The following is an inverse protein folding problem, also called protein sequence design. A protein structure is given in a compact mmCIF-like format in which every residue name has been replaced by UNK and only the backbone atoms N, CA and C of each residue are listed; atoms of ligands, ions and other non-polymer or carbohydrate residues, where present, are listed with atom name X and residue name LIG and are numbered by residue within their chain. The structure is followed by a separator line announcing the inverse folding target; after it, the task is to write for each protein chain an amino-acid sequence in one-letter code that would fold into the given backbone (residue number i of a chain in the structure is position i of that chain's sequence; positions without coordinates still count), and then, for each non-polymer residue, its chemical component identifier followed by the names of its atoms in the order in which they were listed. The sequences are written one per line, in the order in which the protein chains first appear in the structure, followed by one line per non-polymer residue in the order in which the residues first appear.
data_IF_782342738577
#
_entry.id   IF_782342738577
#
_cell.length_a   1.000
_cell.length_b   1.000
_cell.length_c   1.000
_cell.angle_alpha   90.00
_cell.angle_beta   90.00
_cell.angle_gamma   90.00
#
_symmetry.space_group_name_H-M   'P 1'
#
loop_
_entity.id
_entity.type
_entity.pdbx_description
1 polymer ?
#
# COMPACT_ATOMS: atom_id res chain seq x y z
N UNK A 1 15.61 15.66 5.52
CA UNK A 1 13.67 16.17 6.04
C UNK A 1 13.57 15.18 6.06
N UNK A 2 12.19 15.17 7.08
CA UNK A 2 10.95 14.21 7.93
C UNK A 2 10.75 12.27 6.69
N UNK A 3 10.81 13.18 5.38
CA UNK A 3 10.31 12.21 4.70
C UNK A 3 11.74 11.48 4.45
N UNK A 4 12.95 11.79 4.59
CA UNK A 4 14.03 10.75 4.36
C UNK A 4 14.47 10.15 5.78
N UNK A 5 14.15 10.23 6.84
CA UNK A 5 13.97 9.73 7.93
C UNK A 5 13.21 8.62 8.14
N UNK A 6 12.00 8.57 7.44
CA UNK A 6 10.53 7.95 7.34
C UNK A 6 11.26 6.51 6.19
N UNK A 7 12.05 7.32 5.35
CA UNK A 7 12.36 6.18 4.50
C UNK A 7 13.54 5.46 4.81
N UNK A 8 14.13 5.72 5.34
CA UNK A 8 15.56 5.43 6.19
C UNK A 8 15.01 3.95 7.30
N UNK A 9 14.37 4.59 8.44
CA UNK A 9 13.80 4.05 9.16
C UNK A 9 12.89 2.53 8.61
N UNK A 10 12.09 2.99 7.97
CA UNK A 10 11.41 1.85 6.98
C UNK A 10 12.28 0.70 6.42
N UNK A 11 13.69 1.37 5.88
CA UNK A 11 14.89 0.46 5.15
C UNK A 11 15.05 -0.49 6.37
N UNK A 12 15.55 0.42 7.52
CA UNK A 12 16.05 -0.20 8.92
C UNK A 12 15.12 -1.80 9.72
N UNK A 13 13.51 -1.29 9.70
CA UNK A 13 12.36 -2.33 9.77
C UNK A 13 12.31 -3.70 8.88
N UNK A 14 12.32 -3.27 7.72
CA UNK A 14 12.85 -4.50 6.22
C UNK A 14 13.79 -5.25 6.36
N UNK A 15 15.26 -4.35 6.41
CA UNK A 15 15.92 -5.52 6.75
C UNK A 15 16.00 -6.41 7.97
N UNK A 16 15.94 -5.81 9.13
CA UNK A 16 15.37 -6.83 10.69
C UNK A 16 14.12 -7.84 9.90
N UNK A 17 13.34 -7.73 9.36
CA UNK A 17 12.73 -8.78 8.83
C UNK A 17 12.70 -9.79 7.91
N UNK A 18 14.08 -9.24 6.92
CA UNK A 18 14.49 -10.15 5.85
C UNK A 18 15.31 -10.74 6.61
N UNK A 19 16.66 -10.20 7.52
CA UNK A 19 17.29 -11.39 8.57
C UNK A 19 16.35 -11.99 9.42
N UNK A 20 15.31 -11.92 9.54
CA UNK A 20 14.14 -12.66 10.71
C UNK A 20 13.99 -13.84 10.16
N UNK A 21 13.68 -13.41 8.18
CA UNK A 21 12.96 -14.91 7.71
C UNK A 21 14.29 -15.49 7.37
N UNK A 22 15.30 -15.12 7.69
CA UNK A 22 16.66 -16.08 6.56
C UNK A 22 16.81 -17.50 7.69
N UNK A 23 16.04 -17.88 8.57
CA UNK A 23 15.89 -19.25 9.14
C UNK A 23 14.96 -19.81 8.76
N UNK A 24 13.96 -19.64 8.12
CA UNK A 24 12.79 -20.19 7.38
C UNK A 24 13.39 -21.00 5.97
N UNK A 25 13.13 -22.67 6.15
CA UNK A 25 12.73 -23.25 4.91
C UNK A 25 12.45 -22.60 3.55
N UNK A 26 13.07 -22.45 2.21
CA UNK A 26 12.39 -22.25 1.11
C UNK A 26 11.15 -23.09 0.79
N UNK A 27 9.70 -22.33 0.63
CA UNK A 27 9.04 -23.34 0.91
C UNK A 27 7.76 -22.05 -0.13
N UNK A 28 6.82 -22.30 -0.32
CA UNK A 28 5.66 -21.47 -1.42
C UNK A 28 4.66 -20.58 -0.11
N UNK A 29 4.68 -20.80 1.35
CA UNK A 29 3.88 -20.30 1.83
C UNK A 29 4.77 -20.07 3.51
N UNK A 30 4.67 -18.88 4.11
CA UNK A 30 4.91 -19.19 5.83
C UNK A 30 3.96 -18.63 6.71
N UNK A 31 3.49 -19.43 7.48
CA UNK A 31 2.88 -18.10 8.55
C UNK A 31 3.49 -17.81 9.60
N UNK A 32 3.28 -16.33 9.56
CA UNK A 32 4.49 -15.54 10.71
C UNK A 32 3.98 -16.02 11.70
N UNK A 33 4.63 -16.06 13.01
CA UNK A 33 4.19 -16.12 14.45
C UNK A 33 4.23 -14.68 14.82
N UNK A 34 3.46 -15.22 16.24
CA UNK A 34 3.41 -13.46 16.49
C UNK A 34 5.14 -13.18 16.89
N UNK A 35 5.63 -13.79 17.31
CA UNK A 35 7.11 -13.59 17.47
C UNK A 35 7.36 -12.84 16.12
N UNK A 36 7.86 -13.26 15.16
CA UNK A 36 7.79 -12.75 13.64
C UNK A 36 7.49 -11.28 13.52
N UNK A 37 6.00 -11.08 13.98
CA UNK A 37 4.90 -9.54 14.06
C UNK A 37 5.94 -8.61 15.39
N UNK A 38 6.34 -8.94 16.06
CA UNK A 38 7.27 -8.36 17.03
C UNK A 38 8.47 -7.93 16.64
N UNK A 39 9.24 -7.91 15.50
CA UNK A 39 10.29 -7.75 14.60
C UNK A 39 10.49 -5.83 15.14
N UNK A 40 9.28 -5.14 15.02
CA UNK A 40 9.45 -3.78 15.17
C UNK A 40 9.41 -3.37 16.81
N UNK A 41 8.80 -4.26 17.62
CA UNK A 41 8.99 -3.94 19.65
C UNK A 41 10.24 -4.22 19.97
N UNK A 42 11.20 -5.31 19.12
CA UNK A 42 11.90 -5.88 19.58
C UNK A 42 13.08 -5.08 19.04
N UNK A 43 13.36 -5.09 17.83
CA UNK A 43 14.98 -3.85 17.44
C UNK A 43 14.62 -2.06 18.08
N UNK A 44 13.41 -1.94 18.25
CA UNK A 44 13.09 -0.66 17.71
C UNK A 44 12.85 -0.09 19.46
N UNK A 45 12.77 1.02 19.93
CA UNK A 45 12.26 1.47 20.69
C UNK A 45 11.30 2.86 20.37
N UNK A 46 9.77 2.90 20.23
CA UNK A 46 9.12 3.94 19.87
C UNK A 46 8.38 3.96 20.62
N UNK A 47 8.03 5.32 21.53
CA UNK A 47 6.79 6.21 23.19
C UNK A 47 5.66 5.42 22.20
N UNK A 48 5.30 4.98 22.90
CA UNK A 48 3.82 4.60 22.42
C UNK A 48 3.48 5.73 22.03
N UNK A 49 2.72 6.02 20.12
CA UNK A 49 2.04 6.56 19.80
C UNK A 49 0.41 5.91 19.58
N UNK A 50 -0.66 5.96 20.55
CA UNK A 50 -1.55 5.74 20.48
C UNK A 50 -2.75 6.08 19.22
N UNK A 51 -1.82 7.14 18.38
CA UNK A 51 -2.96 7.78 17.39
C UNK A 51 -2.48 7.73 16.08
N UNK A 52 -3.36 7.21 15.40
CA UNK A 52 -2.69 6.52 13.99
C UNK A 52 -2.72 5.23 14.17
N UNK A 53 -2.91 4.37 15.25
CA UNK A 53 -3.26 2.86 15.25
C UNK A 53 -3.91 1.82 14.41
N UNK A 54 -4.95 2.55 13.42
CA UNK A 54 -5.57 2.35 12.57
C UNK A 54 -5.26 2.73 11.09
N UNK A 55 -4.55 2.18 9.96
CA UNK A 55 -4.24 2.21 9.05
C UNK A 55 -6.08 1.90 8.09
N UNK A 56 -6.25 3.00 6.86
CA UNK A 56 -7.14 2.42 6.11
C UNK A 56 -6.76 1.37 5.02
N UNK A 57 -7.06 0.20 4.88
CA UNK A 57 -6.47 -1.05 4.74
C UNK A 57 -7.27 -1.55 3.27
N UNK A 58 -6.80 -1.57 2.07
CA UNK A 58 -7.18 -1.90 1.20
C UNK A 58 -7.10 -3.44 1.11
N UNK A 59 -7.66 -4.62 1.36
CA UNK A 59 -8.52 -5.49 1.00
C UNK A 59 -9.19 -6.54 -0.25
N UNK A 60 -8.65 -7.53 -0.36
CA UNK A 60 -9.15 -8.38 -1.20
C UNK A 60 -9.68 -9.28 -0.51
N UNK A 61 -10.58 -10.69 -1.70
CA UNK A 61 -11.13 -11.28 -0.71
C UNK A 61 -10.70 -12.62 -1.46
N UNK A 62 -9.57 -13.67 -1.10
CA UNK A 62 -9.14 -15.22 -1.78
C UNK A 62 -10.37 -16.13 -1.45
N UNK A 63 -11.90 -16.54 -2.43
CA UNK A 63 -12.85 -16.99 -1.72
C UNK A 63 -13.29 -18.09 -3.15
N UNK A 64 -13.62 -18.96 -3.39
CA UNK A 64 -14.16 -19.94 -4.72
C UNK A 64 -15.67 -19.04 -4.96
N UNK A 65 -16.15 -18.34 -4.08
CA UNK A 65 -17.40 -18.38 -4.23
C UNK A 65 -17.86 -17.55 -3.20
N UNK A 66 -19.53 -16.61 -2.88
CA UNK A 66 -19.56 -16.22 -1.86
C UNK A 66 -20.41 -17.45 -0.67
N UNK A 67 -20.96 -18.31 -0.78
CA UNK A 67 -20.86 -19.54 -0.05
C UNK A 67 -19.76 -20.16 0.75
N UNK A 68 -18.28 -20.20 0.10
CA UNK A 68 -17.18 -20.23 0.69
C UNK A 68 -17.07 -19.11 1.60
N UNK A 69 -17.17 -17.87 1.54
CA UNK A 69 -16.79 -16.95 2.56
C UNK A 69 -17.93 -17.28 4.02
N UNK A 70 -19.07 -17.88 3.40
CA UNK A 70 -19.89 -18.03 4.28
C UNK A 70 -19.52 -18.97 5.37
N UNK A 71 -18.93 -19.90 4.79
CA UNK A 71 -18.81 -21.56 5.03
C UNK A 71 -17.29 -21.15 5.76
N UNK A 72 -16.97 -19.82 5.77
CA UNK A 72 -15.38 -19.83 6.87
C UNK A 72 -14.33 -19.84 5.98
N UNK A 73 -14.60 -20.41 4.19
CA UNK A 73 -13.54 -20.76 3.84
C UNK A 73 -12.98 -19.64 2.49
N UNK A 74 -12.56 -19.10 3.41
CA UNK A 74 -11.55 -17.59 2.92
C UNK A 74 -10.00 -17.31 3.34
N UNK A 75 -9.50 -16.60 2.94
CA UNK A 75 -8.47 -15.55 2.92
C UNK A 75 -8.47 -14.07 2.83
N UNK A 76 -8.65 -13.27 3.69
CA UNK A 76 -7.86 -11.93 3.17
C UNK A 76 -6.66 -11.61 2.72
N UNK A 77 -6.50 -11.06 1.71
CA UNK A 77 -5.24 -9.95 1.16
C UNK A 77 -4.81 -8.79 1.50
N UNK A 78 -3.98 -8.45 1.96
CA UNK A 78 -3.34 -7.13 2.50
C UNK A 78 -2.89 -6.28 1.36
N UNK A 79 -3.67 -5.61 0.24
CA UNK A 79 -3.07 -5.14 -0.95
C UNK A 79 -2.04 -3.90 -0.25
N UNK A 80 -3.06 -2.83 -0.39
CA UNK A 80 -2.32 -1.77 0.58
C UNK A 80 -2.47 -1.00 1.82
N UNK A 81 -1.75 0.03 2.21
CA UNK A 81 -2.10 0.91 3.82
C UNK A 81 -2.07 2.06 3.61
N UNK A 82 -3.20 2.99 3.84
CA UNK A 82 -3.45 4.24 3.68
C UNK A 82 -3.80 4.85 4.92
N UNK A 83 -3.52 6.13 4.91
CA UNK A 83 -3.84 6.91 6.62
C UNK A 83 -5.59 6.71 5.75
N UNK A 84 -5.85 6.45 6.94
CA UNK A 84 -7.45 7.01 7.10
C UNK A 84 -8.10 7.86 6.55
N UNK A 85 -8.06 9.19 6.07
CA UNK A 85 -8.17 10.18 5.43
C UNK A 85 -8.49 9.78 3.71
N UNK A 86 -7.67 8.68 3.52
CA UNK A 86 -7.38 8.38 1.77
C UNK A 86 -9.33 8.05 1.32
N UNK A 87 -10.16 7.47 2.43
CA UNK A 87 -11.35 7.79 1.61
C UNK A 87 -12.27 8.82 1.48
N UNK A 88 -11.51 9.76 1.64
CA UNK A 88 -12.47 11.01 1.18
C UNK A 88 -12.18 11.56 0.12
N UNK A 89 -11.03 10.82 -0.83
CA UNK A 89 -10.50 11.07 -2.02
C UNK A 89 -11.42 10.33 -2.79
N UNK A 90 -11.18 11.39 -4.27
CA UNK A 90 -12.22 10.82 -5.28
C UNK A 90 -13.61 10.43 -5.19
N UNK A 91 -14.12 9.35 -6.19
CA UNK A 91 -15.76 8.69 -5.86
C UNK A 91 -16.19 7.89 -4.57
N UNK A 92 -14.90 8.00 -3.90
CA UNK A 92 -15.32 7.03 -2.78
C UNK A 92 -15.76 8.06 -1.87
N UNK A 93 -15.64 8.88 -1.48
CA UNK A 93 -16.28 10.14 -0.74
C UNK A 93 -17.70 10.64 -1.31
N UNK A 94 -17.86 11.23 -2.49
CA UNK A 94 -18.60 11.49 -3.53
C UNK A 94 -20.28 10.44 -4.05
N UNK A 95 -19.51 8.69 -3.94
CA UNK A 95 -21.03 7.82 -3.81
C UNK A 95 -21.00 7.51 -2.59
N UNK A 96 -20.28 7.68 -0.97
CA UNK A 96 -20.77 7.66 0.07
C UNK A 96 -22.30 7.81 0.02
N UNK A 97 -23.45 6.80 0.32
CA UNK A 97 -24.66 6.68 0.60
C UNK A 97 -24.82 7.15 2.04
N UNK A 98 -23.76 7.42 3.14
CA UNK A 98 -23.99 7.68 4.50
C UNK A 98 -22.70 8.27 5.22
N UNK A 99 -22.25 9.74 4.40
CA UNK A 99 -21.42 10.66 5.13
C UNK A 99 -22.08 10.89 6.49
N UNK A 100 -22.65 10.89 7.75
CA UNK A 100 -22.71 11.25 8.29
C UNK A 100 -22.14 9.77 9.27
N UNK A 101 -22.31 8.70 9.05
CA UNK A 101 -21.70 7.65 9.70
C UNK A 101 -20.32 6.83 8.95
N UNK A 102 -19.60 7.82 8.17
CA UNK A 102 -18.24 7.75 8.10
C UNK A 102 -17.49 8.79 8.69
N UNK A 103 -18.25 9.65 8.30
CA UNK A 103 -17.68 10.81 9.98
C UNK A 103 -17.39 10.54 11.45
N UNK A 104 -18.57 9.84 11.52
CA UNK A 104 -18.29 9.12 13.07
C UNK A 104 -17.17 8.39 13.59
N UNK A 105 -17.23 7.43 12.35
CA UNK A 105 -16.17 6.33 12.14
C UNK A 105 -14.96 6.94 12.03
N UNK A 106 -14.88 7.90 10.96
CA UNK A 106 -13.50 8.80 11.31
C UNK A 106 -13.13 9.58 12.09
N UNK A 107 -13.96 10.32 13.09
CA UNK A 107 -13.65 11.13 13.94
C UNK A 107 -13.24 10.07 15.50
N UNK A 108 -13.93 8.92 14.95
CA UNK A 108 -13.16 7.91 16.45
C UNK A 108 -11.83 7.39 16.21
N UNK A 109 -11.10 7.27 15.01
CA UNK A 109 -9.84 7.12 15.21
C UNK A 109 -8.55 8.49 15.35
N UNK A 110 -9.62 9.47 15.31
CA UNK A 110 -8.59 10.65 16.06
C UNK A 110 -8.76 10.64 17.72
N UNK A 111 -9.53 9.69 18.25
CA UNK A 111 -9.23 10.30 19.62
C UNK A 111 -9.96 11.27 20.47
N UNK A 112 -10.78 11.67 19.34
CA UNK A 112 -11.66 13.62 19.78
C UNK A 112 -10.17 14.55 19.51
N UNK A 113 -9.28 13.82 19.24
CA UNK A 113 -8.01 15.32 19.02
C UNK A 113 -8.19 16.14 17.40
N UNK A 114 -7.97 17.32 17.24
CA UNK A 114 -7.76 17.82 16.22
C UNK A 114 -6.52 17.62 15.30
N UNK A 115 -7.19 17.84 13.94
CA UNK A 115 -5.82 17.90 13.20
C UNK A 115 -5.71 18.76 12.21
N UNK A 116 -4.89 19.22 11.80
CA UNK A 116 -4.29 20.67 10.71
C UNK A 116 -3.98 20.50 9.52
N UNK A 117 -4.22 21.45 8.79
CA UNK A 117 -4.01 21.47 7.36
C UNK A 117 -2.78 23.07 7.28
N UNK A 118 -1.71 22.62 6.34
CA UNK A 118 -1.07 23.83 6.49
C UNK A 118 -0.23 24.01 5.13
N UNK A 119 -1.08 23.78 4.39
CA UNK A 119 -0.69 23.97 3.09
C UNK A 119 -0.63 22.56 2.00
N UNK A 120 -0.71 21.58 2.26
CA UNK A 120 0.05 20.60 0.88
C UNK A 120 -0.93 19.77 0.51
N UNK A 121 -0.64 19.42 -0.76
CA UNK A 121 -1.24 19.30 -1.97
C UNK A 121 -2.90 18.74 -1.88
N UNK A 122 -3.11 17.61 -1.43
CA UNK A 122 -3.97 16.87 -1.31
C UNK A 122 -5.74 17.29 -1.08
N UNK A 123 -6.00 18.31 -0.39
CA UNK A 123 -6.84 19.01 0.13
C UNK A 123 -6.62 20.56 -0.99
N UNK A 124 -6.13 20.70 -2.02
CA UNK A 124 -5.86 21.58 -2.80
C UNK A 124 -5.91 21.10 -4.18
N UNK A 125 -6.17 20.42 -4.35
CA UNK A 125 -6.23 19.37 -5.98
C UNK A 125 -7.52 19.56 -6.39
N UNK A 126 -7.98 19.68 -7.60
CA UNK A 126 -9.21 19.41 -8.63
C UNK A 126 -10.29 18.69 -7.62
N UNK A 127 -11.50 19.32 -7.86
CA UNK A 127 -12.49 18.34 -7.48
C UNK A 127 -12.87 16.88 -7.20
N UNK A 128 -11.94 16.61 -8.49
CA UNK A 128 -12.06 15.03 -8.56
C UNK A 128 -11.19 14.30 -7.44
N UNK A 129 -10.65 14.98 -6.84
CA UNK A 129 -8.97 14.45 -6.57
C UNK A 129 -9.12 15.50 -4.74
N UNK A 130 -9.04 15.91 -4.75
CA UNK A 130 -9.89 16.74 -3.50
C UNK A 130 -10.15 15.95 -2.46
N UNK A 131 -9.40 15.60 -1.12
CA UNK A 131 -9.56 15.30 0.05
C UNK A 131 -10.13 16.12 1.07
N UNK A 132 -11.84 15.66 1.01
CA UNK A 132 -12.96 16.33 1.56
C UNK A 132 -12.80 16.46 3.44
N UNK A 133 -11.66 16.42 3.71
CA UNK A 133 -11.51 16.45 5.31
C UNK A 133 -12.41 17.50 6.16
N UNK A 134 -12.48 18.94 5.78
CA UNK A 134 -13.24 19.67 6.69
C UNK A 134 -14.46 19.54 6.42
N UNK A 135 -14.78 18.82 5.49
CA UNK A 135 -16.50 18.80 5.42
C UNK A 135 -17.11 17.43 6.27
N UNK A 136 -16.29 16.33 5.96
CA UNK A 136 -16.09 15.21 7.01
C UNK A 136 -15.86 15.47 9.12
N UNK A 137 -14.79 16.44 8.93
CA UNK A 137 -14.72 16.62 10.41
C UNK A 137 -14.44 17.89 10.72
N UNK A 138 -15.19 18.90 10.55
CA UNK A 138 -15.70 19.82 10.83
C UNK A 138 -14.97 20.64 11.77
N UNK A 139 -15.39 20.01 12.94
CA UNK A 139 -14.86 20.26 14.16
C UNK A 139 -13.42 19.69 14.91
N UNK A 140 -12.96 18.89 13.66
CA UNK A 140 -11.49 18.73 14.26
C UNK A 140 -10.43 18.95 13.24
N UNK A 141 -11.16 19.62 12.21
CA UNK A 141 -9.75 20.33 11.19
C UNK A 141 -9.57 21.71 11.16
N UNK A 142 -8.31 22.12 11.58
CA UNK A 142 -8.14 23.33 11.76
C UNK A 142 -7.29 24.15 10.02
N UNK A 143 -8.00 24.76 9.61
CA UNK A 143 -6.76 25.58 8.55
C UNK A 143 -5.47 26.01 8.57
N UNK A 144 -4.52 25.93 8.84
CA UNK A 144 -2.95 26.70 9.26
C UNK A 144 -2.41 27.23 8.09
N UNK A 145 -2.95 27.09 7.06
CA UNK A 145 -2.04 27.63 5.97
C UNK A 145 -2.07 29.24 5.32
N UNK A 146 -1.34 30.19 4.83
CA UNK A 146 -1.07 31.12 4.14
C UNK A 146 -2.45 31.85 3.44
N UNK A 147 -2.89 30.28 2.29
CA UNK A 147 -3.58 30.10 2.36
C UNK A 147 -5.39 31.13 1.89
N UNK A 148 -6.23 31.35 0.89
CA UNK A 148 -7.40 31.77 1.95
C UNK A 148 -8.16 30.31 1.84
N UNK A 149 -8.57 30.35 3.15
CA UNK A 149 -9.73 29.42 3.40
C UNK A 149 -11.18 29.33 3.22
N UNK A 150 -11.83 28.60 3.05
CA UNK A 150 -13.11 28.58 2.87
C UNK A 150 -13.89 29.24 3.95
N UNK A 151 -15.08 30.27 3.79
CA UNK A 151 -15.41 30.90 4.89
C UNK A 151 -16.04 30.28 6.21
N UNK A 152 -16.07 29.02 5.85
CA UNK A 152 -16.29 27.28 7.13
C UNK A 152 -15.61 26.91 7.76
N UNK A 153 -14.39 26.89 7.72
CA UNK A 153 -13.00 26.49 8.02
C UNK A 153 -12.93 27.00 9.46
N UNK A 154 -12.51 26.67 9.93
CA UNK A 154 -11.74 26.57 11.79
C UNK A 154 -10.42 27.03 11.51
N UNK A 155 -9.97 28.70 11.09
CA UNK A 155 -8.81 29.36 10.04
C UNK A 155 -7.87 29.67 11.36
N UNK A 156 -6.62 29.24 11.13
CA UNK A 156 -5.81 29.77 12.14
C UNK A 156 -4.02 31.02 11.50
N UNK A 157 -4.36 31.85 11.71
CA UNK A 157 -3.55 32.21 10.83
C UNK A 157 -1.61 31.94 10.75
N UNK A 158 -1.04 31.03 10.03
CA UNK A 158 -0.01 30.99 11.22
C UNK A 158 1.02 32.12 11.18
N UNK A 159 1.05 32.88 11.76
CA UNK A 159 1.56 34.07 12.53
C UNK A 159 1.16 33.77 13.77
N UNK A 160 0.17 33.34 14.15
CA UNK A 160 -0.49 33.03 15.06
C UNK A 160 -0.12 31.50 15.90
N UNK A 161 -0.44 31.00 14.93
CA UNK A 161 0.12 29.60 15.50
C UNK A 161 1.96 29.13 15.75
N UNK A 162 2.23 27.99 16.61
CA UNK A 162 3.89 28.17 16.87
C UNK A 162 4.03 26.50 16.57
N UNK A 163 5.19 25.95 16.84
CA UNK A 163 5.23 24.68 16.47
C UNK A 163 6.00 24.29 17.99
N UNK A 164 6.06 22.90 19.15
CA UNK A 164 6.16 22.55 20.07
C UNK A 164 6.23 20.97 20.13
N UNK A 165 7.16 20.96 21.00
CA UNK A 165 7.40 19.32 21.42
C UNK A 165 6.72 19.25 22.88
N UNK A 166 5.72 17.95 22.24
CA UNK A 166 4.84 17.37 23.54
C UNK A 166 6.18 17.18 24.64
N UNK A 167 6.29 17.27 25.82
CA UNK A 167 6.72 17.00 26.88
C UNK A 167 6.86 15.38 27.42
N UNK A 168 5.65 15.14 27.71
CA UNK A 168 5.00 13.71 27.90
C UNK A 168 5.38 12.66 26.71
N UNK A 169 5.70 12.88 25.87
CA UNK A 169 5.74 11.63 24.80
C UNK A 169 6.14 12.42 22.91
N UNK A 170 7.25 13.23 22.97
CA UNK A 170 8.55 13.94 22.33
C UNK A 170 7.39 14.11 20.97
N UNK A 171 5.64 14.04 21.03
CA UNK A 171 5.38 14.45 19.81
C UNK A 171 5.42 16.02 19.08
N UNK A 172 5.67 15.95 17.70
CA UNK A 172 6.27 17.48 17.21
C UNK A 172 4.37 18.13 17.11
N UNK A 173 4.20 18.85 17.64
CA UNK A 173 2.52 19.73 17.61
C UNK A 173 2.16 20.90 17.53
N UNK A 174 1.04 21.66 16.76
CA UNK A 174 0.91 22.56 16.72
C UNK A 174 -0.24 23.36 17.90
N UNK A 175 0.19 24.38 18.26
CA UNK A 175 -0.76 24.98 18.99
C UNK A 175 -1.02 26.72 19.14
N UNK A 176 -1.98 27.16 19.14
CA UNK A 176 -2.47 29.06 19.36
C UNK A 176 -1.60 29.25 20.11
N UNK A 177 -0.49 30.48 19.72
CA UNK A 177 0.56 31.18 20.83
C UNK A 177 -0.33 31.81 21.96
N UNK A 178 -1.06 32.62 22.08
CA UNK A 178 -2.03 33.14 22.77
C UNK A 178 -2.56 32.23 23.63
N UNK A 179 -3.91 31.27 23.41
CA UNK A 179 -4.56 30.61 24.35
C UNK A 179 -3.43 29.12 24.37
N UNK A 180 -2.50 28.93 23.73
CA UNK A 180 -1.94 27.29 23.68
C UNK A 180 -2.97 26.47 23.30
N UNK A 181 -3.92 26.37 22.69
CA UNK A 181 -5.06 25.61 22.22
C UNK A 181 -4.12 24.46 21.26
N UNK A 182 -4.51 23.15 21.64
CA UNK A 182 -3.60 22.55 21.01
C UNK A 182 -4.60 22.29 19.86
N UNK A 183 -3.61 22.26 18.54
CA UNK A 183 -4.37 22.67 16.91
C UNK A 183 -4.10 21.34 16.40
N UNK A 184 -2.95 20.91 16.60
CA UNK A 184 -2.71 19.04 15.99
C UNK A 184 -1.69 18.75 16.22
N UNK A 185 -1.22 17.45 15.73
CA UNK A 185 0.19 16.78 15.80
C UNK A 185 0.74 16.65 14.42
N UNK A 186 1.68 16.90 13.81
CA UNK A 186 2.79 16.38 13.21
C UNK A 186 2.38 15.51 12.36
N UNK A 187 2.34 14.05 13.32
CA UNK A 187 1.71 12.75 13.21
C UNK A 187 0.46 12.56 12.32
N UNK A 188 -0.55 13.79 13.17
CA UNK A 188 -1.77 14.70 12.83
C UNK A 188 -1.65 14.72 11.09
N UNK A 189 -0.51 15.37 10.50
CA UNK A 189 -1.08 16.10 9.60
C UNK A 189 -1.26 15.73 8.00
N UNK A 190 -1.14 13.83 8.07
CA UNK A 190 -2.27 13.26 6.97
C UNK A 190 -1.21 13.33 5.91
N UNK A 191 0.19 13.76 5.62
CA UNK A 191 0.57 14.41 4.42
C UNK A 191 0.63 13.65 3.84
N UNK A 192 0.47 12.44 3.21
CA UNK A 192 0.52 11.28 2.59
C UNK A 192 -0.71 10.78 1.97
N UNK A 193 -1.32 11.16 1.32
CA UNK A 193 -2.72 10.55 0.89
C UNK A 193 -2.14 9.46 0.18
N UNK A 194 -0.69 9.39 -0.40
CA UNK A 194 -0.46 8.26 -1.01
C UNK A 194 -0.17 6.77 -0.24
N UNK A 195 -1.16 6.00 -0.99
CA UNK A 195 -0.55 4.73 0.02
C UNK A 195 0.94 3.81 0.08
N UNK A 196 0.91 3.27 0.76
CA UNK A 196 2.09 2.62 0.72
C UNK A 196 2.18 0.62 1.22
N UNK A 197 2.66 0.41 0.33
CA UNK A 197 2.51 -1.52 0.90
C UNK A 197 4.04 -1.71 1.33
N UNK A 198 3.80 -1.55 2.85
CA UNK A 198 4.63 -1.81 3.90
C UNK A 198 5.15 -2.82 3.72
N UNK A 199 4.49 -3.74 3.73
CA UNK A 199 5.23 -5.31 3.68
C UNK A 199 6.01 -5.86 2.13
N UNK A 200 6.69 -5.05 1.49
CA UNK A 200 7.17 -5.80 0.62
C UNK A 200 8.97 -5.76 0.98
N UNK A 201 8.88 -6.67 1.47
CA UNK A 201 10.38 -7.70 2.04
C UNK A 201 11.13 -8.14 0.78
N UNK A 202 10.97 -8.02 -0.05
CA UNK A 202 11.35 -9.11 -1.20
C UNK A 202 13.06 -9.35 -1.26
N UNK A 203 13.41 -10.72 -0.83
CA UNK A 203 14.28 -11.31 -0.60
C UNK A 203 14.49 -11.95 -2.28
N UNK A 204 15.24 -12.15 -3.17
CA UNK A 204 16.10 -12.80 -4.20
C UNK A 204 16.42 -13.83 -4.00
N UNK A 205 16.22 -14.78 -5.32
CA UNK A 205 15.30 -15.20 -6.18
C UNK A 205 14.31 -15.42 -6.00
N UNK A 206 13.47 -15.22 -5.01
CA UNK A 206 12.28 -15.88 -4.86
C UNK A 206 12.23 -15.47 -3.12
N UNK A 207 10.50 -15.34 -2.97
CA UNK A 207 10.48 -14.79 -1.65
C UNK A 207 8.96 -15.34 -1.18
N UNK A 208 8.41 -16.32 -0.12
CA UNK A 208 7.84 -17.22 0.03
C UNK A 208 5.95 -15.64 -0.17
N UNK A 209 5.21 -16.62 0.31
CA UNK A 209 3.68 -15.73 0.19
C UNK A 209 3.82 -15.86 1.97
N UNK A 210 3.52 -14.72 2.66
CA UNK A 210 3.85 -14.11 4.03
C UNK A 210 1.96 -14.03 4.41
N UNK A 211 1.92 -14.91 5.69
CA UNK A 211 0.35 -15.29 6.61
C UNK A 211 0.59 -14.74 7.69
N UNK A 212 -0.36 -14.14 8.14
CA UNK A 212 -0.74 -13.65 9.45
C UNK A 212 -2.20 -14.56 10.09
N UNK A 213 -2.28 -15.35 10.27
CA UNK A 213 -3.77 -15.56 9.95
C UNK A 213 -4.28 -16.37 9.56
N UNK A 214 -5.40 -15.88 8.92
CA UNK A 214 -6.28 -15.82 7.52
C UNK A 214 -5.96 -14.61 6.23
N UNK A 215 -4.95 -13.88 6.47
CA UNK A 215 -4.56 -12.60 6.09
C UNK A 215 -3.13 -13.28 5.31
N UNK A 216 -3.32 -12.77 4.24
CA UNK A 216 -2.26 -12.68 3.55
C UNK A 216 -1.64 -11.44 3.50
N UNK A 217 -0.42 -11.14 4.24
CA UNK A 217 0.30 -9.97 3.80
C UNK A 217 1.29 -9.99 3.16
N UNK A 218 1.52 -10.60 2.29
CA UNK A 218 3.00 -10.82 0.96
C UNK A 218 2.53 -11.54 -0.07
N UNK A 219 2.09 -11.39 -1.34
CA UNK A 219 2.02 -12.24 -1.99
C UNK A 219 3.90 -13.08 -2.15
N UNK A 220 3.56 -14.17 -3.03
CA UNK A 220 4.79 -15.15 -3.47
C UNK A 220 5.49 -14.24 -4.57
N UNK A 221 6.50 -14.29 -4.88
CA UNK A 221 7.23 -13.68 -5.65
C UNK A 221 8.99 -13.97 -5.88
N UNK A 222 9.15 -13.98 -7.02
CA UNK A 222 9.90 -14.27 -7.71
C UNK A 222 11.41 -13.03 -8.72
N UNK A 223 12.55 -13.01 -9.06
CA UNK A 223 13.25 -12.18 -9.52
C UNK A 223 13.54 -13.29 -10.71
N UNK A 224 13.36 -12.70 -11.81
CA UNK A 224 13.21 -13.01 -13.51
C UNK A 224 14.57 -12.19 -13.93
N UNK A 225 15.77 -12.59 -14.39
CA UNK A 225 16.38 -12.01 -15.34
C UNK A 225 16.72 -12.42 -16.56
N UNK A 226 17.07 -11.19 -17.92
CA UNK A 226 16.85 -11.46 -19.01
C UNK A 226 18.06 -12.82 -19.11
N UNK A 227 18.86 -13.46 -17.81
CA UNK A 227 19.76 -14.62 -17.82
C UNK A 227 19.27 -15.54 -17.87
N UNK A 228 18.20 -15.71 -17.30
CA UNK A 228 16.72 -17.18 -17.22
C UNK A 228 16.35 -17.59 -18.22
N UNK A 229 16.17 -16.72 -19.15
CA UNK A 229 16.03 -17.44 -20.49
C UNK A 229 17.23 -17.65 -21.33
N UNK A 230 17.41 -19.00 -22.66
CA UNK A 230 17.66 -19.28 -23.15
C UNK A 230 18.31 -18.33 -24.15
N UNK A 231 19.75 -18.39 -24.88
CA UNK A 231 20.44 -17.32 -25.39
C UNK A 231 19.50 -17.10 -26.61
N UNK A 232 18.34 -16.16 -27.30
CA UNK A 232 18.21 -15.72 -28.50
C UNK A 232 17.69 -13.98 -28.44
N UNK A 233 17.42 -14.15 -29.82
CA UNK A 233 16.71 -12.55 -29.85
C UNK A 233 15.03 -13.21 -30.06
N UNK A 234 14.63 -12.82 -29.76
CA UNK A 234 12.88 -13.25 -29.98
C UNK A 234 12.22 -12.18 -30.22
N UNK A 235 11.16 -12.34 -31.47
CA UNK A 235 10.76 -11.10 -32.11
C UNK A 235 9.62 -11.78 -32.01
N UNK A 236 8.43 -10.38 -31.79
CA UNK A 236 7.08 -10.94 -31.75
C UNK A 236 6.44 -12.71 -30.72
N UNK A 237 5.56 -12.88 -31.40
CA UNK A 237 5.08 -14.36 -30.58
C UNK A 237 5.88 -15.63 -31.77
N UNK A 238 6.81 -15.92 -31.29
CA UNK A 238 7.44 -17.04 -32.02
C UNK A 238 7.46 -18.31 -31.10
N UNK A 239 7.37 -19.34 -31.57
CA UNK A 239 7.81 -20.81 -31.06
C UNK A 239 8.68 -20.44 -30.01
N UNK A 240 10.05 -20.14 -30.70
CA UNK A 240 11.46 -19.82 -29.59
C UNK A 240 10.76 -19.23 -28.41
N UNK A 241 10.30 -18.13 -28.48
CA UNK A 241 9.61 -17.19 -27.33
C UNK A 241 8.74 -18.50 -26.45
N UNK A 242 7.97 -19.57 -27.04
CA UNK A 242 7.14 -20.10 -26.67
C UNK A 242 7.62 -20.77 -25.60
N UNK A 243 8.90 -21.74 -26.22
CA UNK A 243 9.75 -22.58 -25.72
C UNK A 243 10.65 -21.84 -24.35
N UNK A 244 11.08 -21.08 -24.28
CA UNK A 244 12.10 -20.37 -23.65
C UNK A 244 11.13 -20.16 -22.50
N UNK A 245 9.79 -19.03 -22.50
CA UNK A 245 9.13 -18.58 -21.19
C UNK A 245 8.39 -20.49 -20.38
N UNK A 246 8.16 -21.39 -20.93
CA UNK A 246 7.58 -22.31 -20.55
C UNK A 246 8.82 -22.96 -19.50
N UNK A 247 10.46 -22.91 -20.47
CA UNK A 247 11.21 -23.57 -19.90
C UNK A 247 11.66 -22.64 -18.26
N UNK A 248 11.38 -21.36 -18.21
CA UNK A 248 11.78 -20.54 -17.33
C UNK A 248 10.45 -20.76 -16.14
N UNK A 249 8.93 -20.81 -17.13
CA UNK A 249 7.45 -21.06 -15.98
C UNK A 249 8.31 -22.47 -14.85
N UNK A 250 8.72 -23.94 -15.62
CA UNK A 250 9.29 -25.15 -15.01
C UNK A 250 10.02 -24.54 -14.42
N UNK A 251 11.30 -24.15 -14.59
CA UNK A 251 12.64 -23.73 -13.72
C UNK A 251 12.24 -23.20 -12.79
N UNK A 252 11.59 -22.04 -12.49
CA UNK A 252 11.18 -21.33 -11.51
C UNK A 252 9.71 -21.30 -10.43
N UNK A 253 8.77 -22.49 -10.89
CA UNK A 253 7.81 -22.56 -10.83
C UNK A 253 6.88 -22.01 -10.68
N UNK A 254 6.32 -21.02 -11.42
CA UNK A 254 5.82 -19.44 -11.75
C UNK A 254 4.16 -19.99 -12.03
N UNK A 255 3.25 -19.78 -11.26
CA UNK A 255 1.78 -19.82 -11.95
C UNK A 255 1.66 -19.57 -13.16
N UNK A 256 0.30 -19.58 -14.25
CA UNK A 256 0.15 -19.49 -14.98
C UNK A 256 -0.11 -17.68 -15.08
N UNK A 257 -0.89 -17.20 -14.13
CA UNK A 257 -1.39 -16.13 -13.85
C UNK A 257 -0.49 -15.07 -13.12
N UNK A 258 0.46 -14.34 -13.34
CA UNK A 258 1.36 -13.22 -12.65
C UNK A 258 1.23 -11.71 -12.80
N UNK A 259 2.30 -10.99 -12.02
CA UNK A 259 1.67 -9.44 -12.30
C UNK A 259 3.33 -9.96 -12.25
N UNK A 260 3.73 -8.87 -13.15
CA UNK A 260 5.00 -8.25 -13.77
C UNK A 260 5.70 -6.89 -13.55
N UNK A 261 6.21 -6.41 -12.27
CA UNK A 261 7.11 -5.11 -12.95
C UNK A 261 8.64 -5.16 -12.56
N UNK A 262 9.38 -3.94 -13.08
CA UNK A 262 10.50 -3.77 -13.00
C UNK A 262 11.30 -3.83 -11.36
N UNK A 263 11.98 -4.20 -11.08
CA UNK A 263 12.78 -4.29 -10.02
C UNK A 263 13.07 -2.29 -9.63
N UNK A 264 13.41 -2.24 -8.32
CA UNK A 264 13.29 -0.79 -7.95
C UNK A 264 14.70 -0.91 -8.43
N UNK A 265 16.23 -1.93 -9.09
CA UNK A 265 17.29 -1.67 -8.95
C UNK A 265 17.06 -1.70 -10.49
N UNK A 266 16.19 -2.15 -10.96
CA UNK A 266 16.03 -1.66 -12.38
C UNK A 266 15.54 -0.38 -13.09
N UNK A 267 14.62 0.22 -12.69
CA UNK A 267 14.30 1.26 -12.27
C UNK A 267 15.24 2.63 -11.58
N UNK A 268 16.35 2.36 -11.38
CA UNK A 268 17.07 2.94 -11.03
C UNK A 268 18.45 3.45 -11.97
N UNK A 269 18.52 1.82 -12.36
CA UNK A 269 19.79 2.17 -13.78
C UNK A 269 18.85 2.86 -14.90
N UNK A 270 17.45 2.70 -14.98
CA UNK A 270 16.78 3.46 -16.28
C UNK A 270 16.67 4.99 -16.21
N UNK A 271 16.85 5.30 -14.75
CA UNK A 271 16.95 6.98 -15.12
C UNK A 271 15.00 6.60 -14.65
N UNK A 272 14.35 5.81 -14.31
CA UNK A 272 12.82 5.94 -14.73
C UNK A 272 12.28 6.50 -12.97
N UNK A 273 13.40 6.62 -12.11
CA UNK A 273 12.19 6.83 -10.78
C UNK A 273 11.74 7.76 -10.42
N UNK A 274 11.04 8.93 -11.72
CA UNK A 274 9.87 9.42 -11.83
C UNK A 274 8.56 9.27 -12.88
N UNK A 275 9.07 8.17 -13.71
CA UNK A 275 8.25 7.65 -14.35
C UNK A 275 6.98 6.72 -13.61
N UNK A 276 5.85 7.53 -12.95
CA UNK A 276 4.91 6.28 -12.54
C UNK A 276 4.06 5.23 -12.79
N UNK A 277 3.88 4.94 -14.40
CA UNK A 277 3.97 4.54 -15.11
C UNK A 277 4.68 2.72 -15.29
N UNK A 278 6.12 2.99 -14.95
CA UNK A 278 6.86 2.03 -15.26
C UNK A 278 6.87 1.14 -13.99
N UNK A 279 6.33 1.66 -12.52
CA UNK A 279 6.13 1.35 -11.66
C UNK A 279 5.15 -0.15 -11.61
N UNK A 280 4.21 0.35 -12.16
CA UNK A 280 2.47 -0.42 -11.74
C UNK A 280 3.07 -1.98 -12.54
N UNK A 281 2.18 -2.73 -11.81
CA UNK A 281 2.26 -3.92 -12.34
C UNK A 281 1.26 -4.46 -13.22
N UNK A 282 1.85 -5.62 -14.14
CA UNK A 282 0.97 -5.44 -15.50
C UNK A 282 0.91 -6.83 -15.32
N UNK A 283 -0.12 -7.07 -15.46
CA UNK A 283 -0.80 -8.36 -15.59
C UNK A 283 -0.46 -9.56 -16.59
N UNK A 284 0.13 -10.43 -16.36
CA UNK A 284 0.93 -11.69 -17.16
C UNK A 284 -0.25 -13.01 -17.28
N UNK A 285 -0.89 -13.32 -18.36
CA UNK A 285 -1.30 -14.82 -18.65
C UNK A 285 -0.25 -15.47 -19.41
N UNK A 286 0.44 -16.53 -18.57
CA UNK A 286 1.59 -17.05 -19.26
C UNK A 286 1.59 -18.12 -20.34
N UNK A 287 -0.05 -18.29 -20.62
CA UNK A 287 -0.80 -19.26 -22.10
C UNK A 287 -1.27 -18.18 -22.57
N UNK A 288 -1.31 -16.99 -22.19
CA UNK A 288 -1.56 -15.83 -23.87
C UNK A 288 -0.54 -15.37 -24.40
N UNK A 289 -0.33 -15.79 -25.71
CA UNK A 289 0.58 -15.40 -26.80
C UNK A 289 0.60 -13.72 -26.57
N UNK A 290 -0.04 -12.63 -26.27
CA UNK A 290 0.28 -11.17 -26.69
C UNK A 290 0.94 -11.26 -25.31
N UNK A 291 0.34 -12.00 -23.63
CA UNK A 291 1.11 -11.68 -22.88
C UNK A 291 2.87 -12.04 -22.67
N UNK A 292 2.55 -13.04 -23.32
CA UNK A 292 3.96 -13.72 -23.38
C UNK A 292 5.26 -12.50 -24.31
N UNK A 293 4.63 -12.42 -25.21
CA UNK A 293 5.70 -11.27 -25.65
C UNK A 293 5.79 -9.36 -24.79
N UNK A 294 4.39 -9.48 -24.13
CA UNK A 294 4.77 -8.31 -23.36
C UNK A 294 5.84 -8.51 -22.00
N UNK A 295 5.87 -9.80 -21.65
CA UNK A 295 6.54 -10.56 -20.78
C UNK A 295 8.19 -10.38 -21.12
N UNK A 296 8.37 -10.66 -22.46
CA UNK A 296 10.08 -10.63 -22.65
C UNK A 296 10.10 -9.22 -23.08
N UNK A 297 9.42 -8.26 -23.74
CA UNK A 297 9.50 -6.86 -24.14
C UNK A 297 10.03 -6.31 -22.55
N UNK A 298 9.08 -6.56 -21.86
CA UNK A 298 9.47 -5.84 -20.50
C UNK A 298 10.59 -6.31 -19.87
N UNK A 299 11.18 -7.79 -19.93
CA UNK A 299 12.52 -8.19 -19.45
C UNK A 299 13.90 -7.90 -19.84
N UNK A 300 13.85 -7.95 -21.50
CA UNK A 300 14.76 -7.27 -22.33
C UNK A 300 15.00 -5.44 -22.43
N UNK A 301 13.50 -4.87 -21.57
CA UNK A 301 13.98 -3.56 -21.70
C UNK A 301 14.69 -3.23 -20.45
N UNK A 302 13.82 -4.33 -19.37
CA UNK A 302 14.87 -3.73 -17.43
C UNK A 302 15.89 -4.64 -16.98
N UNK A 303 16.74 -5.96 -17.97
CA UNK A 303 17.38 -6.96 -17.95
C UNK A 303 16.51 -7.70 -16.65
N UNK A 304 15.90 -7.24 -15.64
CA UNK A 304 15.51 -7.79 -14.42
C UNK A 304 13.74 -7.29 -14.03
N UNK A 305 13.01 -8.22 -14.12
CA UNK A 305 11.97 -8.28 -13.82
C UNK A 305 11.36 -9.20 -12.03
N UNK A 306 10.78 -7.79 -11.02
CA UNK A 306 9.89 -8.89 -9.84
C UNK A 306 8.70 -9.52 -10.67
N UNK A 307 8.42 -11.04 -10.44
CA UNK A 307 7.29 -11.40 -11.05
C UNK A 307 6.62 -11.72 -9.24
N UNK A 308 4.76 -11.22 -9.20
CA UNK A 308 4.32 -11.72 -8.30
C UNK A 308 3.26 -12.48 -8.67
N UNK A 309 3.01 -13.61 -7.94
CA UNK A 309 1.60 -14.28 -7.75
C UNK A 309 0.63 -13.69 -8.54
N UNK A 310 -0.27 -13.99 -9.29
CA UNK A 310 -1.91 -13.14 -9.13
C UNK A 310 -2.48 -13.97 -8.38
N UNK A 311 -2.51 -13.34 -6.81
CA UNK A 311 -3.57 -13.35 -5.55
C UNK A 311 -4.79 -12.45 -5.14
N UNK A 312 -5.97 -12.88 -5.09
CA UNK A 312 -6.77 -14.08 -5.47
C UNK A 312 -6.50 -14.17 -7.05
N UNK A 313 -6.01 -15.67 -7.12
CA UNK A 313 -6.18 -16.49 -8.50
C UNK A 313 -7.74 -16.55 -9.25
N UNK A 314 -7.81 -16.17 -10.47
CA UNK A 314 -9.31 -16.78 -11.85
C UNK A 314 -10.12 -17.12 -10.38
N UNK A 315 -9.93 -18.80 -9.99
CA UNK A 315 -10.66 -19.43 -10.09
C UNK A 315 -11.32 -19.17 -8.41
N UNK A 316 -10.62 -18.23 -7.66
CA UNK A 316 -10.61 -17.70 -6.08
C UNK A 316 -11.00 -16.32 -6.15
N UNK A 317 -12.12 -15.75 -7.26
CA UNK A 317 -12.30 -14.55 -7.48
C UNK A 317 -14.47 -14.92 -7.51
N UNK A 318 -14.50 -14.46 -6.03
CA UNK A 318 -16.09 -14.40 -5.29
C UNK A 318 -16.84 -14.05 -6.51
N UNK A 319 -16.49 -12.86 -7.21
CA UNK A 319 -17.95 -11.79 -7.67
C UNK A 319 -18.22 -12.41 -8.74
N UNK A 320 -19.19 -13.37 -9.34
CA UNK A 320 -19.53 -13.30 -10.66
C UNK A 320 -20.69 -13.19 -11.29
N UNK A 321 -20.19 -12.83 -12.47
CA UNK A 321 -21.40 -12.15 -13.21
C UNK A 321 -21.90 -13.29 -14.44
N UNK A 322 -22.87 -12.97 -14.89
CA UNK A 322 -23.47 -13.66 -16.07
C UNK A 322 -21.96 -14.25 -17.24
N UNK A 323 -21.32 -13.05 -17.30
CA UNK A 323 -20.26 -12.67 -18.91
C UNK A 323 -18.81 -13.12 -17.63
N UNK A 324 -18.76 -13.49 -16.21
CA UNK A 324 -17.51 -13.91 -16.16
C UNK A 324 -17.56 -13.67 -14.75
N UNK A 325 -16.08 -13.68 -14.00
CA UNK A 325 -15.90 -13.46 -12.91
C UNK A 325 -14.83 -12.11 -12.57
N UNK A 326 -15.54 -10.94 -11.69
CA UNK A 326 -14.62 -9.95 -11.06
C UNK A 326 -13.64 -9.94 -10.37
N UNK A 327 -12.72 -9.35 -10.35
CA UNK A 327 -11.96 -8.51 -9.19
C UNK A 327 -12.33 -7.64 -8.70
N UNK A 328 -12.40 -7.35 -7.29
CA UNK A 328 -12.23 -6.21 -6.49
C UNK A 328 -11.67 -6.11 -5.52
N UNK A 329 -11.55 -4.74 -4.89
CA UNK A 329 -10.93 -4.42 -3.87
C UNK A 329 -11.51 -3.77 -2.78
N UNK A 330 -11.53 -4.09 -1.28
CA UNK A 330 -12.30 -3.08 -0.56
C UNK A 330 -11.29 -2.54 0.23
N UNK A 331 -11.62 -1.27 0.03
CA UNK A 331 -10.84 -0.05 1.06
C UNK A 331 -11.63 0.12 2.13
N UNK A 332 -10.90 -0.19 3.10
CA UNK A 332 -11.97 -0.16 4.18
C UNK A 332 -11.33 0.47 5.69
N UNK A 333 -11.84 1.25 6.87
CA UNK A 333 -11.60 1.60 7.31
C UNK A 333 -11.50 1.36 8.83
N UNK A 334 -9.91 1.02 9.78
CA UNK A 334 -10.35 0.39 10.65
C UNK A 334 -10.50 1.72 12.33
N UNK A 335 -11.46 1.03 12.90
CA UNK A 335 -11.93 1.69 13.99
C UNK A 335 -11.62 1.29 14.96
N UNK A 336 -11.27 2.41 16.48
CA UNK A 336 -11.03 1.49 17.64
C UNK A 336 -12.18 0.71 18.34
N UNK A 337 -11.81 -0.39 18.95
CA UNK A 337 -13.43 -0.84 19.65
C UNK A 337 -13.62 -0.41 20.86
#
# INVERSE_FOLDING_TARGET
GLVGLAAVAFQEVKNAFVERLREYPETEEHELSAHDCHVVRQNFEYPKFDEYTYPSADLQIDAASAEAIVAGRYRWILSELHPPIALLHHGFYWSCPDVPSLSRALASTTGGRPNFHFGFAAADFTAHTTVRNFDVLPGLSKFISPQRGHPRFQTVPPSEAEVYIEEANGDVCVRQRGTREHLGSFARAWLIPLGFHPFHFGRAPHMPRLRCGKVIVQRRSWTVTLGDLPAGKYSGVSRGLVLALEQLRAAKGLPRHVYIRPTVQALRRSGAEGRDKDTKPVYIDLESYLSLEIFYRWLAKTTELEVTEMLPDPDHLCWQEADGRRTFELRTLIVPG
#
